data_IF_835885891016
#
_entry.id   IF_835885891016
#
_cell.length_a   1.000
_cell.length_b   1.000
_cell.length_c   1.000
_cell.angle_alpha   90.00
_cell.angle_beta   90.00
_cell.angle_gamma   90.00
#
_symmetry.space_group_name_H-M   'P 1'
#
loop_
_entity.id
_entity.type
_entity.pdbx_description
1 polymer ?
#
# COMPACT_ATOMS: atom_id res chain seq x y z
N UNK A 1 65.09 -22.77 -26.10
CA UNK A 1 65.20 -21.90 -24.78
C UNK A 1 64.85 -20.92 -24.83
N UNK A 2 63.25 -20.43 -24.05
CA UNK A 2 62.07 -19.29 -24.54
C UNK A 2 61.64 -18.72 -22.99
N UNK A 3 62.10 -17.64 -22.78
CA UNK A 3 61.80 -16.82 -21.58
C UNK A 3 60.90 -16.78 -20.66
N UNK A 4 61.07 -17.28 -19.10
CA UNK A 4 60.46 -16.58 -18.26
C UNK A 4 60.24 -15.23 -18.56
N UNK A 5 58.93 -14.81 -19.16
CA UNK A 5 57.77 -13.10 -18.55
C UNK A 5 57.23 -13.67 -17.11
N UNK A 6 58.36 -12.69 -16.09
CA UNK A 6 57.42 -12.70 -14.78
C UNK A 6 56.57 -11.36 -15.04
N UNK A 7 55.09 -11.28 -14.86
CA UNK A 7 54.69 -10.53 -15.12
C UNK A 7 54.36 -10.03 -13.74
N UNK A 8 53.92 -8.47 -13.53
CA UNK A 8 54.00 -7.88 -12.41
C UNK A 8 52.47 -8.10 -11.67
N UNK A 9 52.40 -8.37 -10.78
CA UNK A 9 51.05 -7.91 -9.65
C UNK A 9 51.34 -6.49 -9.00
N UNK A 10 51.34 -5.80 -9.49
CA UNK A 10 50.87 -4.64 -9.08
C UNK A 10 49.10 -4.21 -9.39
N UNK A 11 48.44 -4.47 -8.79
CA UNK A 11 47.31 -3.96 -9.20
C UNK A 11 47.12 -3.14 -8.35
N UNK A 12 47.07 -1.74 -8.24
CA UNK A 12 46.60 -0.78 -7.66
C UNK A 12 45.44 -0.93 -7.38
N UNK A 13 44.71 -0.81 -5.98
CA UNK A 13 43.80 -1.32 -5.74
C UNK A 13 42.88 -0.20 -5.71
N UNK A 14 43.32 0.94 -6.74
CA UNK A 14 42.22 2.11 -6.50
C UNK A 14 42.33 2.24 -8.18
N UNK A 15 42.07 1.25 -8.59
CA UNK A 15 41.95 1.33 -10.24
C UNK A 15 40.46 0.40 -10.51
N UNK A 16 40.05 -0.67 -9.62
CA UNK A 16 38.51 -0.82 -9.69
C UNK A 16 37.71 0.39 -9.59
N UNK A 17 37.22 0.69 -10.63
CA UNK A 17 35.60 2.02 -10.33
C UNK A 17 34.83 0.91 -9.65
N UNK A 18 34.69 2.10 -8.53
CA UNK A 18 33.70 1.37 -7.86
C UNK A 18 31.85 1.12 -8.43
N UNK A 19 32.12 -0.40 -8.65
CA UNK A 19 30.57 -0.56 -9.69
C UNK A 19 29.67 0.31 -8.34
N UNK A 20 29.35 1.30 -8.98
CA UNK A 20 27.88 1.50 -8.06
C UNK A 20 26.64 0.37 -8.78
N UNK A 21 26.99 -0.57 -8.27
CA UNK A 21 26.09 -1.81 -8.10
C UNK A 21 25.06 -1.50 -8.03
N UNK A 22 23.89 -0.17 -8.73
CA UNK A 22 22.48 -0.47 -8.84
C UNK A 22 21.97 -1.50 -8.45
N UNK A 23 21.41 -0.78 -6.76
CA UNK A 23 20.86 -1.73 -6.35
C UNK A 23 21.12 -3.54 -6.29
N UNK A 24 21.93 -4.03 -6.25
CA UNK A 24 22.20 -5.25 -6.34
C UNK A 24 21.34 -6.41 -6.02
N UNK A 25 21.34 -7.23 -6.75
CA UNK A 25 19.98 -8.35 -6.92
C UNK A 25 20.09 -8.88 -5.47
N UNK A 26 20.84 -9.47 -4.70
CA UNK A 26 20.92 -10.01 -3.37
C UNK A 26 20.29 -8.72 -2.56
N UNK A 27 20.51 -7.51 -2.48
CA UNK A 27 19.64 -6.50 -1.70
C UNK A 27 18.19 -6.86 -2.35
N UNK A 28 17.85 -6.77 -3.10
CA UNK A 28 16.28 -7.06 -3.49
C UNK A 28 15.63 -8.24 -3.48
N UNK A 29 16.34 -9.40 -3.15
CA UNK A 29 15.72 -10.49 -2.63
C UNK A 29 16.00 -10.45 -1.14
N UNK A 30 17.09 -9.81 -0.67
CA UNK A 30 16.85 -9.96 0.91
C UNK A 30 15.84 -8.69 1.56
N UNK A 31 15.15 -8.26 0.75
CA UNK A 31 13.91 -7.10 0.92
C UNK A 31 12.91 -7.63 1.18
N UNK A 32 13.01 -8.48 -0.37
CA UNK A 32 11.74 -9.50 -0.39
C UNK A 32 11.49 -10.47 0.61
N UNK A 33 12.71 -10.94 0.82
CA UNK A 33 12.47 -12.05 1.77
C UNK A 33 12.43 -11.11 3.42
N UNK A 34 12.63 -10.51 3.53
CA UNK A 34 11.84 -9.56 5.47
C UNK A 34 10.90 -9.03 5.02
N UNK A 35 10.12 -9.07 3.77
CA UNK A 35 9.07 -8.32 3.74
C UNK A 35 7.42 -9.67 4.13
N UNK A 36 8.33 -10.67 3.16
CA UNK A 36 7.52 -11.86 3.12
C UNK A 36 7.91 -12.62 4.87
N UNK A 37 8.90 -13.12 5.22
CA UNK A 37 9.34 -13.54 6.87
C UNK A 37 8.26 -12.55 7.75
N UNK A 38 8.20 -11.03 7.77
CA UNK A 38 7.51 -10.25 8.68
C UNK A 38 6.11 -10.99 8.64
N UNK A 39 5.39 -11.07 7.19
CA UNK A 39 4.10 -11.21 6.92
C UNK A 39 3.70 -12.73 7.35
N UNK A 40 4.37 -13.70 7.31
CA UNK A 40 4.34 -15.07 7.65
C UNK A 40 4.74 -15.39 9.12
N UNK A 41 5.78 -14.67 9.87
CA UNK A 41 5.74 -14.53 11.22
C UNK A 41 4.49 -14.25 12.01
N UNK A 42 3.50 -13.01 11.45
CA UNK A 42 2.83 -12.19 11.72
C UNK A 42 1.42 -13.52 11.95
N UNK A 43 1.76 -14.45 10.95
CA UNK A 43 0.42 -15.49 10.28
C UNK A 43 0.60 -16.77 11.16
N UNK A 44 1.79 -17.33 11.32
CA UNK A 44 2.36 -18.35 12.10
C UNK A 44 3.09 -18.13 13.09
N UNK A 45 3.08 -17.83 14.53
CA UNK A 45 3.99 -17.79 15.45
C UNK A 45 4.83 -19.55 15.83
N UNK A 46 4.53 -20.54 15.39
CA UNK A 46 5.06 -21.84 15.91
C UNK A 46 4.89 -22.56 15.19
N UNK A 47 5.49 -22.98 13.44
CA UNK A 47 5.59 -23.90 12.69
C UNK A 47 7.30 -23.57 11.75
N UNK A 48 7.83 -24.27 12.18
CA UNK A 48 9.25 -24.67 11.99
C UNK A 48 8.82 -26.30 10.65
N UNK A 49 7.68 -25.69 9.83
CA UNK A 49 7.57 -27.22 8.66
C UNK A 49 7.95 -26.28 7.32
N UNK A 50 8.84 -26.76 6.56
CA UNK A 50 9.64 -25.91 5.51
C UNK A 50 8.81 -25.95 4.26
N UNK A 51 8.46 -25.12 3.52
CA UNK A 51 7.98 -24.91 2.46
C UNK A 51 6.33 -25.21 2.09
N UNK A 52 5.57 -25.93 2.85
CA UNK A 52 4.46 -26.21 2.35
C UNK A 52 3.34 -25.58 3.34
N UNK A 53 3.77 -25.33 4.75
CA UNK A 53 2.51 -24.52 5.34
C UNK A 53 2.96 -22.97 5.13
N UNK A 54 4.12 -22.21 4.35
CA UNK A 54 4.30 -21.03 4.08
C UNK A 54 3.36 -20.08 2.59
N UNK A 55 3.21 -21.47 1.81
CA UNK A 55 2.42 -21.39 0.67
C UNK A 55 0.90 -21.35 1.49
N UNK A 56 0.33 -21.87 2.28
CA UNK A 56 -0.82 -21.90 2.29
C UNK A 56 -1.37 -20.70 3.67
N UNK A 57 0.25 -20.30 4.53
CA UNK A 57 -0.38 -19.40 5.05
C UNK A 57 -0.43 -17.76 4.76
N UNK A 58 0.59 -17.86 3.32
CA UNK A 58 0.50 -17.02 2.21
C UNK A 58 -0.69 -16.52 1.10
N UNK A 59 -1.41 -17.94 1.15
CA UNK A 59 -2.37 -17.99 -0.18
C UNK A 59 -3.98 -17.74 1.44
N UNK A 60 -3.44 -17.48 2.79
CA UNK A 60 -4.73 -17.50 3.65
C UNK A 60 -4.62 -15.71 3.87
N UNK A 61 -3.31 -14.73 3.77
CA UNK A 61 -2.78 -13.50 3.91
C UNK A 61 -3.23 -12.68 2.90
N UNK A 62 -3.63 -13.25 1.64
CA UNK A 62 -3.76 -12.82 0.52
C UNK A 62 -4.99 -12.13 0.61
N UNK A 63 -6.70 -12.78 0.38
CA UNK A 63 -8.18 -12.16 1.10
C UNK A 63 -8.04 -11.61 2.37
N UNK A 64 -7.00 -11.69 3.18
CA UNK A 64 -7.45 -10.37 4.35
C UNK A 64 -6.48 -9.20 4.15
N UNK A 65 -5.59 -9.62 3.65
CA UNK A 65 -4.56 -8.04 2.94
C UNK A 65 -5.52 -7.70 2.13
N UNK A 66 -6.70 -8.12 1.39
CA UNK A 66 -6.97 -7.58 0.46
C UNK A 66 -7.94 -6.56 1.10
N UNK A 67 -8.77 -7.22 1.69
CA UNK A 67 -9.78 -6.70 2.84
C UNK A 67 -9.30 -5.17 3.30
N UNK A 68 -8.32 -5.43 3.87
CA UNK A 68 -7.84 -4.28 4.68
C UNK A 68 -7.16 -3.57 3.91
N UNK A 69 -6.76 -3.23 2.94
CA UNK A 69 -6.52 -2.66 1.59
C UNK A 69 -7.82 -2.11 0.86
N UNK A 70 -8.87 -2.44 0.92
CA UNK A 70 -10.00 -2.16 0.44
C UNK A 70 -11.10 -1.28 1.29
N UNK A 71 -10.57 -1.49 2.88
CA UNK A 71 -11.03 -0.84 3.45
C UNK A 71 -10.25 0.28 3.77
N UNK A 72 -9.04 0.63 3.62
CA UNK A 72 -8.56 1.83 3.95
C UNK A 72 -8.53 2.66 2.49
N UNK A 73 -8.93 2.27 1.77
CA UNK A 73 -8.90 3.00 0.82
C UNK A 73 -10.39 3.74 0.47
N UNK A 74 -11.25 2.79 0.89
CA UNK A 74 -13.01 3.38 1.25
C UNK A 74 -12.52 4.49 2.23
N UNK A 75 -11.95 4.50 3.11
CA UNK A 75 -11.65 5.49 4.63
C UNK A 75 -11.05 6.69 4.17
N UNK A 76 -10.00 7.00 3.38
CA UNK A 76 -9.36 7.56 2.86
C UNK A 76 -10.01 8.41 1.33
N UNK A 77 -10.70 7.28 0.33
CA UNK A 77 -11.75 8.00 -0.49
C UNK A 77 -12.23 9.08 0.23
N UNK A 78 -13.38 8.78 1.12
CA UNK A 78 -14.04 9.19 1.78
C UNK A 78 -14.12 10.77 2.68
N UNK A 79 -12.75 10.50 3.09
CA UNK A 79 -11.70 11.76 3.76
C UNK A 79 -11.97 12.49 2.41
N UNK A 80 -10.96 12.37 1.44
CA UNK A 80 -10.90 13.01 0.40
C UNK A 80 -12.26 13.94 -0.41
N UNK A 81 -12.89 13.07 -0.55
CA UNK A 81 -14.55 13.10 -0.87
C UNK A 81 -15.11 14.23 0.07
N UNK A 82 -14.85 14.08 1.18
CA UNK A 82 -15.54 15.07 2.31
C UNK A 82 -15.11 16.43 2.06
N UNK A 83 -13.79 16.61 2.18
CA UNK A 83 -12.94 17.35 1.99
C UNK A 83 -13.54 17.91 0.56
N UNK A 84 -13.22 17.93 -0.52
CA UNK A 84 -13.71 18.07 -1.47
C UNK A 84 -14.97 18.82 -1.56
N UNK A 85 -16.31 18.38 -1.20
CA UNK A 85 -17.35 18.51 -0.67
C UNK A 85 -17.50 19.68 -0.47
N UNK A 86 -17.11 19.92 0.71
CA UNK A 86 -17.19 21.32 2.03
C UNK A 86 -16.49 22.25 0.83
N UNK A 87 -15.09 21.68 0.36
CA UNK A 87 -14.61 23.00 -0.91
C UNK A 87 -15.28 24.07 -1.44
N UNK A 88 -16.56 22.69 -2.09
CA UNK A 88 -17.50 23.09 -3.21
C UNK A 88 -18.37 24.07 -2.45
N UNK A 89 -18.74 23.83 -1.12
CA UNK A 89 -20.23 24.25 -0.71
C UNK A 89 -19.41 26.02 -0.23
N UNK A 90 -17.82 25.58 0.47
CA UNK A 90 -17.27 27.27 0.73
C UNK A 90 -16.85 28.34 -0.38
N UNK A 91 -16.61 27.91 -1.67
CA UNK A 91 -16.45 28.19 -3.13
C UNK A 91 -18.32 29.40 -3.88
N UNK A 92 -19.29 28.00 -3.26
CA UNK A 92 -20.72 28.57 -3.33
C UNK A 92 -20.87 29.94 -2.97
N UNK A 93 -20.71 29.62 -1.50
CA UNK A 93 -20.81 30.67 -0.75
C UNK A 93 -19.93 31.81 0.05
N UNK A 94 -18.92 32.03 -1.36
CA UNK A 94 -18.04 32.79 -1.64
C UNK A 94 -18.58 33.82 -2.70
N UNK A 95 -19.33 32.91 -3.65
CA UNK A 95 -19.66 33.48 -4.94
C UNK A 95 -20.79 34.54 -4.38
N UNK A 96 -21.78 34.22 -3.62
CA UNK A 96 -22.47 34.36 -3.00
C UNK A 96 -22.10 35.90 -1.81
N UNK A 97 -21.22 35.87 -0.95
CA UNK A 97 -20.97 36.91 -0.52
C UNK A 97 -19.99 37.76 -1.25
N UNK A 98 -19.86 37.78 -2.67
CA UNK A 98 -19.76 38.50 -3.53
C UNK A 98 -20.35 39.41 -4.11
N UNK A 99 -22.08 39.23 -3.95
CA UNK A 99 -22.74 39.54 -4.69
C UNK A 99 -23.19 40.88 -3.66
N UNK A 100 -22.68 41.07 -2.02
CA UNK A 100 -22.97 42.16 -1.10
C UNK A 100 -21.51 42.73 -0.87
N UNK A 101 -21.65 44.17 -1.07
CA UNK A 101 -20.33 44.89 -1.07
C UNK A 101 -19.57 44.76 0.27
N UNK A 102 -20.39 44.58 1.65
CA UNK A 102 -20.34 44.09 2.70
C UNK A 102 -21.00 43.16 3.66
N UNK A 103 -20.11 42.08 3.54
CA UNK A 103 -20.99 40.87 4.10
C UNK A 103 -20.98 41.31 5.66
N UNK A 104 -21.52 41.29 6.60
CA UNK A 104 -21.54 41.35 8.15
C UNK A 104 -20.98 40.41 8.90
N UNK A 105 -20.83 39.20 8.36
CA UNK A 105 -20.07 37.65 8.84
C UNK A 105 -19.89 36.94 7.88
N UNK A 106 -18.76 35.86 8.41
CA UNK A 106 -17.91 35.25 7.32
C UNK A 106 -18.93 33.74 7.23
N UNK A 107 -19.77 33.62 6.24
CA UNK A 107 -20.40 32.07 6.04
C UNK A 107 -19.61 30.91 5.72
N UNK A 108 -18.38 31.01 5.99
CA UNK A 108 -17.33 29.53 5.59
C UNK A 108 -17.27 28.66 6.60
N UNK A 109 -17.26 29.54 7.92
CA UNK A 109 -17.58 28.97 9.26
C UNK A 109 -18.07 27.80 9.55
N UNK A 110 -19.82 28.09 8.97
CA UNK A 110 -20.73 27.58 9.09
C UNK A 110 -20.78 25.36 8.39
N UNK A 111 -19.44 25.49 7.75
CA UNK A 111 -19.05 24.25 6.85
C UNK A 111 -18.16 23.89 7.29
N UNK A 112 -18.43 22.29 8.20
CA UNK A 112 -18.08 21.25 8.41
C UNK A 112 -18.53 19.84 8.18
N UNK A 113 -17.85 18.59 8.06
CA UNK A 113 -18.23 17.59 7.62
C UNK A 113 -19.82 16.85 7.81
N UNK A 114 -19.84 17.42 8.81
CA UNK A 114 -21.22 16.99 9.56
C UNK A 114 -22.35 17.91 8.97
N UNK A 115 -22.33 19.21 8.28
CA UNK A 115 -22.96 20.39 7.38
C UNK A 115 -23.40 20.55 6.06
N UNK A 116 -22.14 20.60 5.78
CA UNK A 116 -21.91 20.12 4.08
C UNK A 116 -23.22 20.10 3.05
N UNK A 117 -23.64 18.81 3.69
CA UNK A 117 -24.50 17.81 2.87
C UNK A 117 -26.21 18.45 3.00
N UNK A 118 -26.39 19.19 3.96
CA UNK A 118 -27.98 19.67 4.42
C UNK A 118 -27.61 21.18 4.34
N UNK A 119 -28.38 21.39 3.43
CA UNK A 119 -28.95 23.03 3.50
C UNK A 119 -29.94 23.52 4.63
N UNK A 120 -31.05 22.75 5.08
CA UNK A 120 -31.61 23.20 6.74
C UNK A 120 -30.18 23.65 7.22
N UNK A 121 -29.40 22.60 7.76
CA UNK A 121 -28.53 22.78 9.00
C UNK A 121 -27.73 23.97 8.26
N UNK A 122 -27.38 24.28 7.28
CA UNK A 122 -26.12 25.43 6.77
C UNK A 122 -27.02 26.59 7.22
N UNK A 123 -27.94 26.74 6.55
CA UNK A 123 -29.00 27.58 6.88
C UNK A 123 -28.95 28.43 8.24
N UNK A 124 -29.52 27.55 9.16
CA UNK A 124 -29.72 27.41 10.70
C UNK A 124 -28.59 27.77 11.14
N UNK A 125 -27.05 27.58 10.86
CA UNK A 125 -25.81 28.00 11.23
C UNK A 125 -25.49 29.48 10.56
N UNK A 126 -26.23 29.37 9.84
CA UNK A 126 -25.96 30.92 8.78
C UNK A 126 -26.79 31.89 9.62
N UNK A 127 -27.83 31.52 10.19
CA UNK A 127 -28.64 32.36 10.74
C UNK A 127 -28.36 32.57 12.39
N UNK A 128 -27.77 31.23 12.83
CA UNK A 128 -27.01 31.96 14.42
C UNK A 128 -25.84 32.85 14.03
N UNK A 129 -24.98 32.50 13.23
CA UNK A 129 -23.25 33.44 13.28
C UNK A 129 -24.09 34.62 12.59
N UNK A 130 -25.30 35.04 11.97
CA UNK A 130 -25.70 36.51 11.19
C UNK A 130 -26.46 37.19 12.36
N UNK A 131 -26.58 36.47 13.62
CA UNK A 131 -27.97 37.25 14.23
C UNK A 131 -27.25 38.36 15.28
N UNK A 132 -26.02 38.43 15.51
CA UNK A 132 -25.37 39.46 15.95
C UNK A 132 -25.61 41.26 14.77
N UNK A 133 -26.19 40.68 13.73
CA UNK A 133 -25.94 42.02 12.67
C UNK A 133 -27.47 41.68 11.59
N UNK A 134 -28.30 40.41 12.31
CA UNK A 134 -29.85 40.02 11.52
C UNK A 134 -30.85 40.26 12.36
N UNK A 135 -31.81 40.92 12.91
CA UNK A 135 -32.59 40.53 13.15
C UNK A 135 -33.64 39.76 12.64
N UNK A 136 -33.79 38.21 12.83
CA UNK A 136 -34.78 37.32 12.32
C UNK A 136 -35.45 37.48 13.22
N UNK A 137 -36.12 38.06 13.87
CA UNK A 137 -37.45 38.29 14.71
C UNK A 137 -37.95 39.16 14.26
N UNK A 138 -37.43 40.45 13.66
CA UNK A 138 -38.38 41.90 13.34
C UNK A 138 -39.60 41.08 12.08
N UNK A 139 -40.33 42.12 12.28
CA UNK A 139 -42.19 42.15 11.45
C UNK A 139 -41.28 42.09 9.80
N UNK A 140 -40.41 42.86 9.98
CA UNK A 140 -39.45 43.02 8.49
C UNK A 140 -38.15 43.51 8.74
N UNK A 141 -37.36 42.14 7.63
CA UNK A 141 -35.71 42.18 7.72
C UNK A 141 -35.81 43.47 6.27
N UNK A 142 -34.87 44.55 7.06
CA UNK A 142 -34.49 45.72 6.17
C UNK A 142 -33.77 45.15 5.34
N UNK A 143 -32.72 44.03 5.29
CA UNK A 143 -31.44 43.84 4.87
C UNK A 143 -31.41 43.31 3.77
N UNK A 144 -31.36 42.66 2.79
CA UNK A 144 -31.04 41.95 1.47
C UNK A 144 -30.05 40.57 1.94
N UNK A 145 -29.26 41.18 2.22
CA UNK A 145 -28.35 39.91 3.14
C UNK A 145 -29.13 38.82 4.04
N UNK A 146 -29.14 39.42 5.22
CA UNK A 146 -30.10 38.39 6.15
C UNK A 146 -31.73 37.90 5.16
N UNK A 147 -32.54 38.94 4.51
CA UNK A 147 -33.99 38.06 3.79
C UNK A 147 -32.96 37.28 3.07
N UNK A 148 -32.11 36.94 2.41
CA UNK A 148 -31.57 35.58 1.56
C UNK A 148 -31.20 35.25 2.57
N UNK A 149 -30.73 34.69 3.51
CA UNK A 149 -30.54 33.80 4.54
C UNK A 149 -31.69 33.54 5.45
N UNK A 150 -32.73 33.97 5.63
CA UNK A 150 -33.60 33.38 6.25
C UNK A 150 -34.66 33.31 5.21
N UNK A 151 -35.21 33.09 4.35
CA UNK A 151 -35.76 32.75 3.16
C UNK A 151 -34.55 31.72 2.15
N UNK A 152 -33.36 31.60 2.60
CA UNK A 152 -33.12 30.55 1.45
C UNK A 152 -32.24 29.17 1.35
N UNK A 153 -33.18 28.25 2.25
CA UNK A 153 -32.83 27.34 2.26
C UNK A 153 -33.22 26.22 1.44
N UNK A 154 -34.39 26.18 0.65
CA UNK A 154 -34.33 25.45 -0.90
C UNK A 154 -33.58 26.32 -1.74
N UNK A 155 -33.23 27.15 -1.97
CA UNK A 155 -33.10 28.28 -3.00
C UNK A 155 -31.17 28.27 -2.85
N UNK A 156 -30.56 28.98 -1.58
CA UNK A 156 -29.02 29.40 -1.71
C UNK A 156 -28.68 27.74 -1.09
N UNK A 157 -29.06 27.36 0.09
CA UNK A 157 -27.83 26.73 0.88
C UNK A 157 -28.28 25.30 0.38
N UNK A 158 -29.74 24.99 0.03
CA UNK A 158 -30.22 23.63 -0.81
C UNK A 158 -29.35 23.71 -1.86
N UNK A 159 -28.81 24.52 -3.10
CA UNK A 159 -28.26 24.05 -3.67
C UNK A 159 -26.73 24.25 -3.81
N UNK A 160 -26.35 24.73 -2.61
CA UNK A 160 -24.74 24.39 -1.87
C UNK A 160 -24.81 23.32 -1.81
N UNK A 161 -26.01 22.79 -0.66
CA UNK A 161 -26.07 21.59 -0.27
C UNK A 161 -25.86 20.05 -1.18
N UNK A 162 -26.31 20.59 -2.29
CA UNK A 162 -26.29 19.67 -3.62
C UNK A 162 -25.05 19.88 -4.25
N UNK A 163 -24.77 20.93 -4.60
CA UNK A 163 -23.05 20.88 -5.40
C UNK A 163 -21.88 20.18 -4.52
N UNK A 164 -21.94 20.40 -2.96
CA UNK A 164 -21.48 19.60 -1.86
C UNK A 164 -21.65 17.90 -2.50
N UNK A 165 -23.22 18.27 -2.37
CA UNK A 165 -23.30 16.32 -2.16
C UNK A 165 -22.25 15.82 -3.60
N UNK A 166 -23.04 16.44 -4.88
CA UNK A 166 -22.35 16.17 -5.86
C UNK A 166 -21.15 15.94 -6.20
N UNK A 167 -20.47 17.16 -5.69
CA UNK A 167 -18.36 16.85 -5.80
C UNK A 167 -17.75 15.60 -4.50
N UNK A 168 -18.72 16.06 -3.91
CA UNK A 168 -18.70 14.42 -2.93
C UNK A 168 -18.40 12.93 -3.73
N UNK A 169 -19.83 12.66 -4.36
CA UNK A 169 -19.95 11.73 -5.06
C UNK A 169 -18.88 11.28 -5.95
N UNK A 170 -18.92 12.42 -6.88
CA UNK A 170 -17.95 12.49 -8.01
C UNK A 170 -16.37 12.35 -7.28
N UNK A 171 -16.16 12.75 -6.19
CA UNK A 171 -14.76 12.69 -6.24
C UNK A 171 -14.31 11.26 -5.35
N UNK A 172 -15.67 11.10 -4.11
CA UNK A 172 -15.61 9.36 -3.91
C UNK A 172 -15.87 8.49 -4.72
N UNK A 173 -16.35 8.61 -6.03
CA UNK A 173 -16.34 7.19 -7.03
C UNK A 173 -14.79 7.60 -7.57
N UNK A 174 -14.37 8.31 -7.75
CA UNK A 174 -13.12 8.70 -8.41
C UNK A 174 -12.36 8.01 -7.57
N UNK A 175 -12.01 8.31 -6.50
CA UNK A 175 -10.96 7.86 -5.80
C UNK A 175 -11.15 6.61 -4.45
N UNK A 176 -12.20 6.03 -4.82
CA UNK A 176 -12.54 4.36 -4.25
C UNK A 176 -11.81 3.79 -5.65
N UNK A 177 -12.33 4.00 -6.51
CA UNK A 177 -11.68 3.23 -7.74
C UNK A 177 -10.07 3.37 -7.75
N UNK A 178 -9.37 4.39 -7.96
CA UNK A 178 -8.26 4.27 -8.00
C UNK A 178 -7.33 3.92 -6.94
N UNK A 179 -7.71 3.98 -5.56
CA UNK A 179 -7.22 3.58 -4.33
C UNK A 179 -7.27 2.02 -4.02
N UNK A 180 -8.81 1.18 -4.29
CA UNK A 180 -8.76 0.24 -4.62
C UNK A 180 -8.05 -0.88 -5.28
N UNK A 181 -8.13 -0.59 -6.84
CA UNK A 181 -7.02 -0.41 -7.13
C UNK A 181 -5.39 -0.58 -6.86
N UNK A 182 -5.18 0.21 -6.84
CA UNK A 182 -3.91 0.53 -6.46
C UNK A 182 -3.41 0.21 -5.31
N UNK A 183 -4.25 -0.23 -4.14
CA UNK A 183 -3.72 -1.41 -3.20
C UNK A 183 -3.60 -2.43 -3.16
N UNK A 184 -4.99 -2.91 -4.03
CA UNK A 184 -5.15 -4.26 -4.37
C UNK A 184 -3.70 -4.54 -5.57
N UNK A 185 -3.59 -4.08 -6.44
CA UNK A 185 -2.20 -4.57 -6.77
C UNK A 185 -0.95 -4.33 -6.46
N UNK A 186 -1.11 -3.47 -5.49
CA UNK A 186 0.43 -3.52 -4.00
C UNK A 186 0.42 -5.30 -3.53
N UNK A 187 -1.02 -5.57 -3.28
CA UNK A 187 -1.04 -6.37 -2.10
C UNK A 187 -0.87 -7.85 -3.42
N UNK A 188 -1.00 -7.89 -4.60
CA UNK A 188 -1.25 -9.03 -5.51
C UNK A 188 0.59 -9.24 -6.19
N UNK A 189 1.36 -7.58 -5.85
CA UNK A 189 2.63 -7.61 -6.55
C UNK A 189 3.50 -8.04 -4.84
N UNK A 190 2.89 -7.86 -4.07
CA UNK A 190 3.65 -8.37 -2.80
C UNK A 190 3.43 -9.71 -2.66
N UNK A 191 2.01 -10.49 -3.37
CA UNK A 191 2.30 -11.94 -3.18
C UNK A 191 3.12 -12.74 -4.32
N UNK A 192 2.85 -12.17 -5.16
CA UNK A 192 3.43 -12.55 -6.39
C UNK A 192 5.14 -12.33 -5.96
N UNK A 193 5.68 -11.41 -5.05
CA UNK A 193 6.94 -11.14 -4.41
C UNK A 193 7.73 -12.28 -3.68
N UNK A 194 6.34 -12.91 -3.04
CA UNK A 194 6.54 -13.63 -2.04
C UNK A 194 6.36 -15.20 -2.17
N UNK A 195 5.66 -15.16 -3.49
CA UNK A 195 5.41 -16.49 -3.96
C UNK A 195 6.65 -17.34 -5.12
N UNK A 196 7.31 -15.87 -5.56
CA UNK A 196 8.72 -16.56 -6.37
C UNK A 196 10.09 -16.89 -5.18
N UNK A 197 9.71 -16.26 -4.17
CA UNK A 197 10.79 -16.39 -3.18
C UNK A 197 10.96 -17.68 -2.32
N UNK A 198 9.75 -18.04 -2.05
CA UNK A 198 9.14 -19.21 -1.31
C UNK A 198 9.67 -20.28 -2.60
N UNK A 199 9.07 -20.12 -3.47
CA UNK A 199 9.60 -21.36 -4.69
C UNK A 199 10.88 -21.54 -5.16
N UNK A 200 11.81 -20.34 -5.44
CA UNK A 200 13.41 -20.12 -5.28
C UNK A 200 13.86 -21.05 -4.18
N UNK A 201 13.02 -20.89 -2.69
CA UNK A 201 14.06 -21.39 -1.88
C UNK A 201 13.93 -23.02 -2.03
N UNK A 202 12.36 -23.30 -2.32
CA UNK A 202 12.27 -24.84 -1.94
C UNK A 202 13.20 -25.61 -3.75
N UNK A 203 13.43 -24.72 -5.03
CA UNK A 203 14.28 -25.07 -5.81
C UNK A 203 15.49 -25.43 -5.59
N UNK A 204 16.59 -24.57 -4.68
CA UNK A 204 17.93 -24.67 -4.35
C UNK A 204 17.61 -25.66 -3.20
N UNK A 205 16.87 -26.26 -2.34
CA UNK A 205 16.67 -26.96 -1.33
C UNK A 205 16.45 -28.35 -2.47
N UNK A 206 16.15 -28.39 -3.64
CA UNK A 206 16.08 -29.97 -4.06
C UNK A 206 17.34 -29.93 -5.01
N UNK A 207 17.78 -28.84 -5.06
CA UNK A 207 19.20 -29.20 -5.80
C UNK A 207 20.28 -29.51 -5.13
N UNK A 208 20.48 -28.86 -3.61
CA UNK A 208 21.54 -29.26 -2.71
C UNK A 208 21.08 -30.91 -2.15
N UNK A 209 19.54 -31.11 -2.06
CA UNK A 209 19.44 -32.41 -1.57
C UNK A 209 20.01 -33.47 -2.68
N UNK A 210 19.79 -33.36 -4.28
CA UNK A 210 20.17 -33.86 -5.28
C UNK A 210 21.72 -34.04 -5.43
N UNK A 211 22.74 -32.93 -4.95
CA UNK A 211 24.08 -32.86 -4.97
C UNK A 211 24.35 -33.74 -4.03
N UNK A 212 23.91 -33.98 -2.76
CA UNK A 212 24.00 -35.17 -2.00
C UNK A 212 23.92 -36.71 -2.36
N UNK A 213 22.66 -36.37 -2.57
CA UNK A 213 22.46 -38.20 -3.35
C UNK A 213 23.09 -38.51 -4.10
N UNK A 214 23.86 -37.52 -5.24
CA UNK A 214 24.83 -38.02 -5.96
C UNK A 214 26.27 -38.26 -5.47
N UNK A 215 26.33 -37.54 -4.46
CA UNK A 215 28.09 -37.25 -3.50
C UNK A 215 27.72 -38.78 -3.05
N UNK A 216 26.56 -39.36 -2.45
CA UNK A 216 26.29 -40.53 -1.60
C UNK A 216 26.57 -41.51 -2.35
N UNK A 217 25.64 -41.35 -3.36
CA UNK A 217 25.93 -42.55 -4.30
C UNK A 217 27.29 -43.11 -5.16
N UNK A 218 28.55 -41.96 -5.18
CA UNK A 218 29.83 -42.40 -5.89
C UNK A 218 30.05 -43.12 -4.80
N UNK A 219 30.25 -41.97 -3.70
CA UNK A 219 31.06 -42.82 -2.11
C UNK A 219 30.50 -43.79 -1.66
N UNK A 220 29.47 -44.19 -1.87
CA UNK A 220 28.91 -45.80 -1.54
C UNK A 220 29.18 -46.68 -2.85
N UNK A 221 29.27 -46.18 -4.07
CA UNK A 221 29.74 -47.15 -5.08
C UNK A 221 31.18 -47.77 -4.80
N UNK A 222 32.14 -46.66 -4.32
CA UNK A 222 33.57 -46.56 -4.11
C UNK A 222 33.87 -47.91 -3.02
N UNK A 223 32.66 -47.56 -2.17
CA UNK A 223 33.21 -48.31 -0.54
C UNK A 223 32.83 -49.71 -1.04
N UNK A 224 31.56 -50.08 -1.58
CA UNK A 224 31.34 -51.59 -2.51
C UNK A 224 32.16 -51.86 -3.39
N UNK A 225 33.17 -51.22 -4.03
CA UNK A 225 33.88 -51.67 -5.04
C UNK A 225 35.25 -52.35 -4.39
N UNK A 226 35.80 -51.13 -3.44
CA UNK A 226 36.80 -51.41 -2.59
C UNK A 226 36.68 -53.05 -1.41
N UNK A 227 35.49 -53.01 -0.99
CA UNK A 227 34.98 -54.13 -0.22
C UNK A 227 34.84 -55.53 -1.39
N UNK A 228 34.86 -55.61 -2.39
CA UNK A 228 34.79 -56.59 -3.36
C UNK A 228 35.93 -56.89 -3.68
N UNK A 229 36.88 -55.93 -4.20
CA UNK A 229 38.44 -56.04 -4.42
C UNK A 229 38.94 -56.96 -2.73
N UNK A 230 38.80 -56.75 -1.54
CA UNK A 230 39.44 -56.78 -0.24
C UNK A 230 38.71 -58.41 -0.23
N UNK A 231 37.81 -58.69 -0.63
CA UNK A 231 37.36 -60.61 -0.64
C UNK A 231 38.41 -60.92 -2.03
N UNK A 232 38.00 -60.85 -2.71
CA UNK A 232 39.52 -61.37 -3.71
C UNK A 232 40.46 -61.40 -3.34
N UNK A 233 40.91 -60.75 -2.85
CA UNK A 233 42.68 -60.49 -2.15
C UNK A 233 42.86 -61.83 -1.13
N UNK A 234 41.96 -61.70 -0.28
CA UNK A 234 41.68 -62.97 1.00
C UNK A 234 41.64 -64.05 0.33
N UNK A 235 41.03 -64.21 -0.88
CA UNK A 235 40.79 -66.04 -1.56
C UNK A 235 42.46 -66.12 -1.95
N UNK A 236 43.17 -65.14 -2.53
CA UNK A 236 44.26 -65.73 -3.03
C UNK A 236 45.48 -65.87 -2.25
N UNK A 237 45.27 -65.97 -1.30
CA UNK A 237 46.26 -65.91 0.20
C UNK A 237 45.96 -67.27 0.94
N UNK A 238 44.56 -68.09 0.36
CA UNK A 238 44.14 -68.88 1.07
C UNK A 238 44.41 -70.53 0.14
N UNK A 239 44.73 -70.40 -0.54
CA UNK A 239 45.41 -71.45 -1.77
C UNK A 239 47.13 -71.32 -1.49
#
# INVERSE_FOLDING_TARGET
MDKFATLHTDIQNDAIPTCVCEKSLADKVEKGCLRCGSILGAAMPEMGSIGGSLLSALSAWKPVAIEAAEKAAVTEATDLATQAGMREVVLKIEQFLKNFSKPAVDLKLIVTSSTYNNGAILQKNAMELASSSCDFGATRIRSTFCSTIQYGVNTNFGQYAEAGIAKYDATYTLQKEALETANVDMVKATYASCQTVIIASIVAIIVIVLVMVIIYLILRHRRKKKMKKKLQYIKLLEE
#
